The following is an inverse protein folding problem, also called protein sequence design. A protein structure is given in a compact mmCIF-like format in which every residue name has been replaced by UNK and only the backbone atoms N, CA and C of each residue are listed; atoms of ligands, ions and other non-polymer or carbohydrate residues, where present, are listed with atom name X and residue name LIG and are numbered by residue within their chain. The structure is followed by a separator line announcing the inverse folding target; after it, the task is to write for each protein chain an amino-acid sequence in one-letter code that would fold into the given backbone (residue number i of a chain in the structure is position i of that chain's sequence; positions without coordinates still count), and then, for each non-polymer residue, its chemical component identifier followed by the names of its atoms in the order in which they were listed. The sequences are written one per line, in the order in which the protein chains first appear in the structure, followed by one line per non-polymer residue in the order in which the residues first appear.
data_IF_719803275743
#
_entry.id   IF_719803275743
#
_cell.length_a   1.000
_cell.length_b   1.000
_cell.length_c   1.000
_cell.angle_alpha   90.00
_cell.angle_beta   90.00
_cell.angle_gamma   90.00
#
_symmetry.space_group_name_H-M   'P 1'
#
loop_
_entity.id
_entity.type
_entity.pdbx_description
1 polymer ?
#
# COMPACT_ATOMS: atom_id res chain seq x y z
N UNK A 1 -5.08 -10.18 -35.79
CA UNK A 1 -5.28 -10.05 -34.98
C UNK A 1 -4.91 -9.55 -33.65
N UNK A 2 -5.06 -8.13 -33.36
CA UNK A 2 -4.07 -7.72 -32.39
C UNK A 2 -4.70 -9.00 -31.28
N UNK A 3 -3.75 -9.22 -30.35
CA UNK A 3 -4.53 -9.92 -29.17
C UNK A 3 -4.76 -8.95 -27.62
N UNK A 4 -4.19 -8.09 -27.66
CA UNK A 4 -3.93 -6.95 -26.45
C UNK A 4 -5.22 -5.79 -26.56
N UNK A 5 -6.25 -5.17 -25.60
CA UNK A 5 -6.21 -4.55 -25.79
C UNK A 5 -6.64 -3.23 -25.06
N UNK A 6 -6.57 -2.47 -24.73
CA UNK A 6 -6.38 -1.04 -23.72
C UNK A 6 -7.90 -0.60 -23.73
N UNK A 7 -8.83 -0.45 -22.48
CA UNK A 7 -9.60 0.35 -22.36
C UNK A 7 -9.89 0.70 -20.78
N UNK A 8 -10.20 1.85 -20.57
CA UNK A 8 -10.57 2.52 -19.49
C UNK A 8 -11.71 1.71 -18.85
N UNK A 9 -12.08 0.98 -17.23
CA UNK A 9 -13.24 0.45 -16.88
C UNK A 9 -13.50 -0.47 -17.23
N UNK A 10 -12.08 -1.04 -17.88
CA UNK A 10 -12.25 -2.51 -18.62
C UNK A 10 -13.34 -3.86 -17.83
N UNK A 11 -13.34 -3.65 -16.46
CA UNK A 11 -14.45 -4.40 -15.67
C UNK A 11 -15.52 -4.54 -16.16
N UNK A 12 -16.22 -3.61 -16.66
CA UNK A 12 -17.38 -3.39 -17.09
C UNK A 12 -17.82 -4.27 -19.14
N UNK A 13 -16.29 -4.39 -19.30
CA UNK A 13 -16.58 -5.27 -20.57
C UNK A 13 -16.46 -6.24 -20.82
N UNK A 14 -15.33 -7.14 -19.54
CA UNK A 14 -15.11 -8.39 -19.58
C UNK A 14 -15.08 -8.91 -18.67
N UNK A 15 -16.08 -9.93 -18.43
CA UNK A 15 -15.80 -10.22 -16.99
C UNK A 15 -14.59 -10.61 -16.33
N UNK A 16 -13.24 -11.54 -17.17
CA UNK A 16 -12.61 -11.91 -17.11
C UNK A 16 -11.17 -10.35 -16.34
N UNK A 17 -12.07 -9.21 -16.58
CA UNK A 17 -10.99 -8.33 -15.96
C UNK A 17 -11.75 -7.86 -14.83
N UNK A 18 -13.27 -8.24 -14.46
CA UNK A 18 -14.14 -7.88 -13.26
C UNK A 18 -13.25 -8.95 -11.76
N UNK A 19 -13.08 -10.42 -12.69
CA UNK A 19 -12.82 -11.97 -11.95
C UNK A 19 -11.26 -10.65 -11.31
N UNK A 20 -9.85 -10.78 -12.15
CA UNK A 20 -8.94 -10.29 -12.11
C UNK A 20 -8.90 -9.26 -10.89
N UNK A 21 -9.82 -8.01 -10.69
CA UNK A 21 -9.82 -7.13 -9.86
C UNK A 21 -10.22 -7.68 -8.39
N UNK A 22 -10.86 -8.46 -8.33
CA UNK A 22 -11.59 -9.26 -7.06
C UNK A 22 -10.42 -10.06 -6.68
N UNK A 23 -9.64 -11.35 -7.45
CA UNK A 23 -8.79 -11.71 -7.27
C UNK A 23 -7.69 -10.75 -6.45
N UNK A 24 -7.17 -9.40 -7.29
CA UNK A 24 -5.86 -8.51 -6.69
C UNK A 24 -6.33 -8.24 -5.80
N UNK A 25 -7.22 -7.56 -5.03
CA UNK A 25 -8.05 -7.19 -3.90
C UNK A 25 -7.78 -8.30 -2.66
N UNK A 26 -8.32 -8.97 -3.19
CA UNK A 26 -8.60 -10.17 -1.84
C UNK A 26 -6.68 -10.79 -1.41
N UNK A 27 -5.98 -11.08 -2.42
CA UNK A 27 -4.46 -10.93 -2.26
C UNK A 27 -3.67 -9.61 -1.60
N UNK A 28 -4.50 -8.66 -2.36
CA UNK A 28 -3.89 -7.16 -1.55
C UNK A 28 -4.04 -7.19 0.00
N UNK A 29 -5.16 -7.98 0.04
CA UNK A 29 -5.47 -7.47 1.95
C UNK A 29 -4.67 -8.45 2.63
N UNK A 30 -4.62 -10.18 1.78
CA UNK A 30 -3.68 -11.01 2.67
C UNK A 30 -2.22 -10.55 2.79
N UNK A 31 -1.62 -10.31 2.06
CA UNK A 31 -0.44 -9.14 1.83
C UNK A 31 -0.47 -8.28 2.51
N UNK A 32 -1.58 -7.28 3.04
CA UNK A 32 -1.32 -6.16 3.95
C UNK A 32 -1.22 -6.99 5.41
N UNK A 33 -2.51 -7.97 5.40
CA UNK A 33 -2.14 -8.90 7.16
C UNK A 33 -0.88 -9.57 7.67
N UNK A 34 -0.77 -10.05 6.05
CA UNK A 34 1.19 -10.51 6.61
C UNK A 34 1.76 -9.86 6.86
N UNK A 35 2.13 -8.29 5.96
CA UNK A 35 2.93 -7.29 6.15
C UNK A 35 2.75 -6.35 7.34
N UNK A 36 1.37 -6.09 8.21
CA UNK A 36 0.89 -6.14 9.50
C UNK A 36 1.82 -6.81 10.30
N UNK A 37 1.51 -8.26 10.49
CA UNK A 37 1.68 -9.34 11.42
C UNK A 37 3.73 -9.65 11.20
N UNK A 38 3.75 -9.05 10.20
CA UNK A 38 5.75 -9.13 10.64
C UNK A 38 6.50 -7.75 10.64
N UNK A 39 5.31 -6.94 10.44
CA UNK A 39 6.03 -5.18 10.81
C UNK A 39 5.68 -5.08 12.58
N UNK A 40 4.68 -6.17 13.14
CA UNK A 40 4.14 -6.38 14.32
C UNK A 40 3.54 -4.94 14.81
N UNK A 41 2.87 -4.47 13.38
CA UNK A 41 2.03 -2.71 13.71
C UNK A 41 1.38 -3.03 12.45
N UNK A 42 -0.21 -2.56 12.85
CA UNK A 42 -1.30 -2.90 11.64
C UNK A 42 -1.16 -1.72 10.94
N UNK A 43 -0.98 -1.73 9.86
CA UNK A 43 -0.84 -1.14 8.43
C UNK A 43 -1.83 -0.93 7.58
N UNK A 44 -1.67 0.37 7.54
CA UNK A 44 -3.33 1.29 6.60
C UNK A 44 -2.98 1.18 5.32
N UNK A 45 -3.94 0.50 5.00
CA UNK A 45 -3.76 0.81 3.11
C UNK A 45 -4.85 2.51 3.33
N UNK A 46 -3.83 2.88 2.15
CA UNK A 46 -4.33 4.35 1.23
C UNK A 46 -2.73 5.11 1.86
N UNK A 47 -3.78 6.50 1.95
CA UNK A 47 -2.24 7.73 1.95
C UNK A 47 -2.78 8.82 2.48
N UNK A 48 -3.98 8.43 3.65
CA UNK A 48 -4.16 9.95 4.32
C UNK A 48 -3.47 10.05 6.02
N UNK A 49 -4.36 10.27 6.65
CA UNK A 49 -3.35 10.98 8.20
C UNK A 49 -2.89 9.63 9.02
N UNK A 50 -3.75 8.62 8.69
CA UNK A 50 -3.44 7.36 9.50
C UNK A 50 -2.15 6.41 9.08
N UNK A 51 -1.72 7.19 7.26
CA UNK A 51 -0.81 6.30 6.59
C UNK A 51 0.30 6.83 7.32
N UNK A 52 0.13 8.47 7.65
CA UNK A 52 1.41 9.30 7.77
C UNK A 52 1.82 8.87 9.37
N UNK A 53 1.26 8.79 10.66
CA UNK A 53 0.81 8.08 11.63
C UNK A 53 1.68 6.77 11.49
N UNK A 54 1.41 5.92 11.20
CA UNK A 54 1.88 4.01 10.63
C UNK A 54 3.50 4.48 10.37
N UNK A 55 3.83 4.91 9.39
CA UNK A 55 5.04 5.62 8.89
C UNK A 55 6.33 6.05 9.85
N UNK A 56 5.13 6.96 10.90
CA UNK A 56 5.69 7.71 11.60
C UNK A 56 6.39 6.48 13.13
N UNK A 57 5.58 5.21 13.31
CA UNK A 57 5.63 4.87 14.44
C UNK A 57 6.93 3.43 13.49
N UNK A 58 6.45 3.25 11.82
CA UNK A 58 7.77 2.48 11.68
C UNK A 58 9.07 2.92 11.78
N UNK A 59 9.36 4.24 11.30
CA UNK A 59 10.49 5.10 11.28
C UNK A 59 11.03 5.00 12.80
N UNK A 60 9.86 5.16 13.88
CA UNK A 60 10.70 5.16 15.43
C UNK A 60 11.24 3.97 15.68
N UNK A 61 10.67 2.74 15.50
CA UNK A 61 10.49 1.23 15.55
C UNK A 61 12.30 1.01 14.79
N UNK A 62 12.04 1.33 13.57
CA UNK A 62 13.54 0.50 13.10
C UNK A 62 14.35 1.67 11.97
N UNK A 63 13.84 2.79 12.04
CA UNK A 63 14.50 4.07 11.42
C UNK A 63 13.45 3.83 9.69
N UNK A 64 14.45 4.40 8.55
CA UNK A 64 14.41 4.47 7.23
C UNK A 64 14.66 2.88 6.62
N UNK A 65 15.25 2.26 6.82
CA UNK A 65 15.24 0.43 6.94
C UNK A 65 14.13 0.07 7.08
N UNK A 66 13.48 0.34 8.01
CA UNK A 66 11.78 -0.48 8.40
C UNK A 66 10.91 0.11 7.17
N UNK A 67 11.03 1.74 7.43
CA UNK A 67 9.70 2.37 6.75
C UNK A 67 10.20 1.35 4.81
N UNK A 68 11.17 1.36 4.37
CA UNK A 68 11.48 1.39 3.04
C UNK A 68 10.93 -0.56 3.26
N UNK A 69 11.06 -1.44 4.32
CA UNK A 69 10.43 -2.42 3.85
C UNK A 69 8.73 -2.09 3.48
N UNK A 70 8.21 -1.55 3.90
CA UNK A 70 6.43 -1.59 3.67
C UNK A 70 6.10 -0.48 3.45
N UNK A 71 6.35 0.26 2.71
CA UNK A 71 5.87 2.01 2.28
C UNK A 71 6.69 2.36 0.54
N UNK A 72 6.30 2.93 0.35
CA UNK A 72 6.38 3.74 -0.94
C UNK A 72 6.96 4.80 -0.56
N UNK A 73 8.46 5.26 -0.72
CA UNK A 73 9.26 6.30 -0.02
C UNK A 73 8.84 7.53 -0.55
N UNK A 74 8.81 7.55 -2.03
CA UNK A 74 8.77 8.89 -2.71
C UNK A 74 6.98 9.35 -2.77
N UNK A 75 6.16 9.14 -1.86
CA UNK A 75 4.99 9.27 -1.30
C UNK A 75 5.26 10.36 -0.43
N UNK A 76 4.19 11.67 -0.68
CA UNK A 76 4.66 12.40 0.54
C UNK A 76 4.44 12.71 1.57
N UNK A 77 3.52 11.32 2.13
CA UNK A 77 3.75 10.79 3.65
C UNK A 77 5.24 10.59 4.33
N UNK A 78 5.84 10.05 3.21
CA UNK A 78 7.54 9.68 3.99
C UNK A 78 8.24 11.24 4.95
N UNK A 79 8.09 12.18 4.21
CA UNK A 79 8.08 13.30 4.44
C UNK A 79 7.27 14.55 5.58
N UNK A 80 6.25 13.65 5.53
CA UNK A 80 5.11 14.46 7.00
C UNK A 80 5.84 13.42 8.13
N UNK A 81 5.80 11.72 7.52
CA UNK A 81 6.02 11.05 8.85
C UNK A 81 7.30 11.38 9.48
N UNK A 82 8.71 11.86 8.75
CA UNK A 82 9.69 12.31 9.14
C UNK A 82 9.95 13.23 9.89
N UNK A 83 8.90 14.80 10.07
CA UNK A 83 8.36 15.81 10.51
C UNK A 83 7.65 15.33 11.85
N UNK A 84 7.11 14.28 12.13
CA UNK A 84 6.15 14.02 12.76
C UNK A 84 6.85 13.23 13.85
N UNK A 85 8.43 12.70 13.69
CA UNK A 85 9.20 12.51 14.86
C UNK A 85 10.08 12.92 15.18
N UNK A 86 10.65 14.08 14.67
CA UNK A 86 11.48 15.23 14.77
C UNK A 86 10.90 16.71 15.72
N UNK A 87 9.33 16.53 15.68
CA UNK A 87 8.98 17.10 16.94
C UNK A 87 8.66 16.55 18.15
#
# INVERSE_FOLDING_TARGET
QEKLYFVTKGEQYHLAVAAASIISRASFLEELDKASAEAGITLTSGAGTKSDQIAAKLLEKGGMPMLEKYAKLHFANTEKALKLIKK
#
